data_IF_127295483974
#
_entry.id   IF_127295483974
#
_cell.length_a   1.000
_cell.length_b   1.000
_cell.length_c   1.000
_cell.angle_alpha   90.00
_cell.angle_beta   90.00
_cell.angle_gamma   90.00
#
_symmetry.space_group_name_H-M   'P 1'
#
loop_
_entity.id
_entity.type
_entity.pdbx_description
1 polymer ?
#
# COMPACT_ATOMS: atom_id res chain seq x y z
N UNK A 1 3.98 15.62 15.91
CA UNK A 1 5.23 14.61 16.33
C UNK A 1 5.03 13.35 15.70
N UNK A 2 5.34 12.66 14.19
CA UNK A 2 5.30 11.65 14.32
C UNK A 2 5.52 10.30 15.03
N UNK A 3 4.69 9.67 15.97
CA UNK A 3 4.69 8.74 16.57
C UNK A 3 5.53 7.83 16.05
N UNK A 4 6.15 6.97 16.95
CA UNK A 4 7.06 5.42 16.40
C UNK A 4 6.47 4.74 15.37
N UNK A 5 5.18 5.05 14.76
CA UNK A 5 4.05 3.84 14.32
C UNK A 5 3.38 4.56 13.31
N UNK A 6 4.17 5.73 13.11
CA UNK A 6 3.28 6.55 12.14
C UNK A 6 4.19 6.37 10.40
N UNK A 7 3.01 5.91 9.75
CA UNK A 7 3.54 5.45 8.38
C UNK A 7 4.19 6.48 7.25
N UNK A 8 3.66 7.89 7.78
CA UNK A 8 3.54 9.07 6.62
C UNK A 8 5.08 9.28 6.27
N UNK A 9 5.99 9.39 7.54
CA UNK A 9 7.32 9.01 7.18
C UNK A 9 7.88 8.19 6.07
N UNK A 10 7.52 6.85 6.47
CA UNK A 10 7.54 5.60 5.27
C UNK A 10 6.71 5.75 3.71
N UNK A 11 5.91 6.30 4.08
CA UNK A 11 5.02 6.66 2.47
C UNK A 11 6.03 7.75 1.52
N UNK A 12 6.63 8.37 2.41
CA UNK A 12 7.33 10.07 1.81
C UNK A 12 8.32 9.09 1.25
N UNK A 13 8.65 8.20 2.17
CA UNK A 13 10.41 8.05 1.99
C UNK A 13 10.57 6.79 0.49
N UNK A 14 9.20 6.55 0.33
CA UNK A 14 8.83 5.29 -1.47
C UNK A 14 8.64 6.12 -2.62
N UNK A 15 8.37 7.11 -2.22
CA UNK A 15 7.65 8.33 -2.94
C UNK A 15 8.68 9.05 -3.46
N UNK A 16 10.02 8.79 -3.37
CA UNK A 16 11.40 9.15 -3.50
C UNK A 16 11.97 8.18 -5.20
N UNK A 17 12.28 9.12 -5.93
CA UNK A 17 12.73 8.56 -7.42
C UNK A 17 13.42 7.41 -7.68
N UNK A 18 14.07 7.70 -6.67
CA UNK A 18 15.10 6.15 -6.83
C UNK A 18 14.36 4.91 -5.79
N UNK A 19 12.98 5.52 -5.55
CA UNK A 19 12.02 4.17 -4.94
C UNK A 19 10.87 3.50 -5.36
N UNK A 20 10.35 4.61 -6.41
CA UNK A 20 9.13 4.96 -7.11
C UNK A 20 8.75 3.57 -7.86
N UNK A 21 9.74 3.58 -8.77
CA UNK A 21 9.18 2.24 -9.18
C UNK A 21 9.71 0.44 -8.41
N UNK A 22 10.72 0.80 -7.90
CA UNK A 22 10.99 -0.78 -7.37
C UNK A 22 9.55 -1.12 -6.23
N UNK A 23 9.09 -0.23 -5.30
CA UNK A 23 8.44 -0.27 -4.60
C UNK A 23 6.82 -0.02 -5.12
N UNK A 24 6.87 0.00 -6.54
CA UNK A 24 5.67 -0.17 -7.25
C UNK A 24 5.50 -1.83 -7.84
N UNK A 25 6.60 -1.89 -8.06
CA UNK A 25 6.82 -3.20 -8.76
C UNK A 25 6.74 -4.28 -7.57
N UNK A 26 7.11 -4.58 -6.41
CA UNK A 26 7.10 -4.92 -4.92
C UNK A 26 5.57 -4.76 -4.41
N UNK A 27 4.83 -3.87 -4.78
CA UNK A 27 3.70 -3.68 -4.59
C UNK A 27 2.31 -4.18 -5.24
N UNK A 28 2.74 -4.40 -6.86
CA UNK A 28 2.14 -4.80 -7.63
C UNK A 28 2.32 -6.79 -7.80
N UNK A 29 3.57 -6.89 -7.21
CA UNK A 29 3.81 -8.37 -6.84
C UNK A 29 2.36 -9.16 -5.95
N UNK A 30 2.46 -7.88 -4.52
CA UNK A 30 1.70 -8.64 -3.64
C UNK A 30 0.32 -8.20 -4.01
N UNK A 31 -0.73 -7.35 -4.68
CA UNK A 31 -1.06 -6.97 -4.52
C UNK A 31 -2.37 -7.49 -5.59
N UNK A 32 -1.09 -7.23 -7.31
CA UNK A 32 -1.75 -7.16 -8.22
C UNK A 32 -2.62 -8.49 -8.83
N UNK A 33 -2.16 -9.81 -7.51
CA UNK A 33 -3.14 -11.01 -8.76
C UNK A 33 -4.57 -11.17 -7.73
N UNK A 34 -4.55 -10.60 -6.23
CA UNK A 34 -6.20 -10.40 -5.42
C UNK A 34 -6.56 -9.00 -6.26
N UNK A 35 -5.94 -8.23 -6.71
CA UNK A 35 -6.76 -7.02 -7.67
C UNK A 35 -7.34 -7.71 -8.62
N UNK A 36 -6.49 -8.12 -9.33
CA UNK A 36 -7.15 -8.64 -10.90
C UNK A 36 -8.20 -9.58 -11.10
N UNK A 37 -7.66 -10.91 -9.51
CA UNK A 37 -8.75 -11.85 -9.82
C UNK A 37 -10.44 -11.28 -9.14
N UNK A 38 -10.13 -9.87 -8.17
CA UNK A 38 -11.69 -9.26 -8.15
C UNK A 38 -12.14 -7.80 -8.99
N UNK A 39 -11.36 -7.94 -9.63
CA UNK A 39 -11.42 -6.60 -10.60
C UNK A 39 -11.77 -5.76 -10.40
N UNK A 40 -10.50 -5.43 -9.56
CA UNK A 40 -11.03 -4.31 -8.06
C UNK A 40 -9.27 -3.27 -8.24
N UNK A 41 -9.74 -2.12 -7.72
CA UNK A 41 -8.24 -1.45 -7.55
C UNK A 41 -8.07 -1.19 -6.06
N UNK A 42 -6.88 -0.90 -5.58
CA UNK A 42 -6.69 -1.10 -4.22
C UNK A 42 -7.52 -0.49 -3.26
N UNK A 43 -7.95 0.70 -3.45
CA UNK A 43 -9.17 1.71 -3.04
C UNK A 43 -10.11 1.06 -2.37
N UNK A 44 -11.09 -0.16 -3.53
CA UNK A 44 -12.04 -1.14 -3.32
C UNK A 44 -11.67 -1.62 -1.68
N UNK A 45 -10.53 -2.26 -1.84
CA UNK A 45 -10.04 -2.73 -0.55
C UNK A 45 -10.45 -2.24 0.74
N UNK A 46 -10.13 -0.52 0.86
CA UNK A 46 -10.55 0.10 2.01
C UNK A 46 -11.90 0.46 2.12
N UNK A 47 -12.93 0.30 1.17
CA UNK A 47 -14.45 0.26 1.05
C UNK A 47 -15.12 -1.10 2.06
N UNK A 48 -14.42 -2.43 1.21
CA UNK A 48 -14.65 -3.51 2.06
C UNK A 48 -14.04 -3.72 3.01
N UNK A 49 -13.35 -3.26 3.58
CA UNK A 49 -12.59 -3.56 5.04
C UNK A 49 -12.17 -2.53 5.88
N UNK A 50 -12.28 -1.54 5.52
CA UNK A 50 -12.27 -0.29 6.28
C UNK A 50 -10.57 0.47 6.07
N UNK A 51 -10.13 1.95 6.15
CA UNK A 51 -8.92 2.14 6.15
C UNK A 51 -8.14 1.77 7.18
N UNK A 52 -8.43 1.45 8.23
CA UNK A 52 -7.14 0.27 9.14
C UNK A 52 -6.58 -0.42 9.08
N UNK A 53 -7.81 -1.32 8.51
CA UNK A 53 -7.46 -2.97 7.75
C UNK A 53 -6.53 -2.62 6.21
N UNK A 54 -6.90 -1.74 5.19
CA UNK A 54 -6.42 -1.62 3.93
C UNK A 54 -5.04 -0.99 4.54
N UNK A 55 -4.78 -0.13 5.51
CA UNK A 55 -3.81 0.62 5.89
C UNK A 55 -2.54 -0.48 6.24
N UNK A 56 -3.52 -1.64 7.13
CA UNK A 56 -2.77 -2.58 7.94
C UNK A 56 -1.77 -3.80 6.93
N UNK A 57 -2.99 -3.69 5.67
CA UNK A 57 -2.73 -4.82 4.44
C UNK A 57 -1.29 -3.80 3.98
N UNK A 58 -1.65 -2.52 3.83
CA UNK A 58 -0.53 -2.16 2.55
C UNK A 58 0.97 -1.85 3.27
N UNK A 59 1.03 -2.48 5.00
CA UNK A 59 2.08 -2.28 5.17
C UNK A 59 2.95 -3.65 5.57
N UNK A 60 2.00 -4.30 4.98
CA UNK A 60 2.58 -5.88 4.46
C UNK A 60 3.30 -6.16 3.55
N UNK A 61 3.23 -5.49 2.26
CA UNK A 61 3.51 -5.10 0.75
C UNK A 61 5.21 -4.66 1.94
#
# INVERSE_FOLDING_TARGET
MPTSHDLKGLMKFLARDEWRDPFEEIFDDHFGPVLEAGDMEFEDIAEILGDDWAMTLWGCA
#
